data_IF_577792624990
#
_entry.id   IF_577792624990
#
_cell.length_a   1.000
_cell.length_b   1.000
_cell.length_c   1.000
_cell.angle_alpha   90.00
_cell.angle_beta   90.00
_cell.angle_gamma   90.00
#
_symmetry.space_group_name_H-M   'P 1'
#
loop_
_entity.id
_entity.type
_entity.pdbx_description
1 polymer ?
#
# COMPACT_ATOMS: atom_id res chain seq x y z
N UNK A 1 -9.62 22.76 -2.78
CA UNK A 1 -9.51 21.58 -2.47
C UNK A 1 -8.30 21.00 -2.63
N UNK A 2 -7.47 20.49 -1.66
CA UNK A 2 -6.42 19.53 -2.00
C UNK A 2 -6.69 18.03 -2.10
N UNK A 3 -6.42 17.06 -3.07
CA UNK A 3 -6.30 16.39 -2.59
C UNK A 3 -4.52 15.33 -2.20
N UNK A 4 -4.86 14.04 -1.89
CA UNK A 4 -4.01 13.44 -1.35
C UNK A 4 -3.01 13.15 -2.92
N UNK A 5 -3.98 12.38 -3.42
CA UNK A 5 -3.46 11.93 -4.70
C UNK A 5 -4.28 13.32 -5.70
N UNK A 6 -3.99 13.74 -6.26
CA UNK A 6 -3.72 14.50 -7.55
C UNK A 6 -4.88 14.13 -8.30
N UNK A 7 -5.89 14.89 -8.93
CA UNK A 7 -7.37 13.97 -9.80
C UNK A 7 -7.24 13.20 -11.10
N UNK A 8 -5.81 14.06 -11.83
CA UNK A 8 -5.40 13.46 -13.01
C UNK A 8 -4.76 12.75 -12.62
N UNK A 9 -3.85 12.19 -11.65
CA UNK A 9 -3.29 11.35 -11.04
C UNK A 9 -2.96 9.93 -11.90
N UNK A 10 -2.28 9.30 -12.32
CA UNK A 10 -2.33 7.27 -13.09
C UNK A 10 -2.59 6.91 -11.67
N UNK A 11 -2.08 7.21 -11.01
CA UNK A 11 -2.69 6.35 -9.26
C UNK A 11 -4.13 6.45 -9.20
N UNK A 12 -4.81 7.18 -9.15
CA UNK A 12 -6.32 6.97 -9.74
C UNK A 12 -6.78 6.34 -10.47
N UNK A 13 -6.24 5.93 -11.25
CA UNK A 13 -6.82 5.01 -12.51
C UNK A 13 -6.42 3.64 -11.93
N UNK A 14 -4.90 3.54 -11.72
CA UNK A 14 -4.67 2.09 -11.39
C UNK A 14 -5.26 1.80 -10.55
N UNK A 15 -5.85 2.34 -9.22
CA UNK A 15 -6.50 2.11 -8.26
C UNK A 15 -8.03 2.58 -8.23
N UNK A 16 -8.20 3.10 -9.24
CA UNK A 16 -9.65 3.24 -9.85
C UNK A 16 -10.34 1.54 -10.82
N UNK A 17 -9.30 1.34 -10.80
CA UNK A 17 -10.20 -0.35 -11.94
C UNK A 17 -9.82 -1.67 -10.97
N UNK A 18 -11.22 -2.50 -10.39
CA UNK A 18 -11.23 -3.39 -10.09
C UNK A 18 -10.48 -4.36 -10.27
N UNK A 19 -9.84 -4.21 -11.77
CA UNK A 19 -9.08 -5.93 -12.28
C UNK A 19 -7.61 -5.66 -11.88
N UNK A 20 -7.61 -4.37 -12.09
CA UNK A 20 -5.87 -3.75 -12.11
C UNK A 20 -5.78 -3.84 -10.41
N UNK A 21 -6.64 -3.67 -9.13
CA UNK A 21 -6.29 -3.83 -8.42
C UNK A 21 -6.27 -5.24 -7.83
N UNK A 22 -7.42 -6.13 -8.49
CA UNK A 22 -6.90 -7.61 -7.65
C UNK A 22 -5.78 -8.09 -8.18
N UNK A 23 -5.01 -7.92 -9.66
CA UNK A 23 -3.47 -8.04 -10.28
C UNK A 23 -2.90 -7.73 -8.97
N UNK A 24 -2.49 -6.44 -8.45
CA UNK A 24 -1.87 -6.14 -7.52
C UNK A 24 -1.33 -7.37 -6.76
N UNK A 25 -2.99 -7.43 -6.05
CA UNK A 25 -2.84 -7.99 -4.77
C UNK A 25 -2.61 -9.51 -5.52
N UNK A 26 -2.65 -10.34 -5.70
CA UNK A 26 -2.84 -11.51 -6.58
C UNK A 26 -1.05 -11.59 -6.68
N UNK A 27 -0.16 -10.57 -7.23
CA UNK A 27 1.47 -10.46 -6.90
C UNK A 27 1.54 -10.29 -6.13
N UNK A 28 1.39 -9.07 -5.20
CA UNK A 28 1.98 -9.01 -3.70
C UNK A 28 1.34 -10.05 -2.83
N UNK A 29 0.73 -10.89 -3.03
CA UNK A 29 -0.11 -12.00 -2.26
C UNK A 29 1.37 -13.39 -1.62
N UNK A 30 1.56 -13.31 -3.78
CA UNK A 30 2.49 -14.17 -3.72
C UNK A 30 3.56 -14.41 -3.39
N UNK A 31 4.29 -12.74 -3.23
CA UNK A 31 5.74 -12.20 -3.58
C UNK A 31 5.48 -12.56 -1.28
N UNK A 32 4.53 -12.09 -0.36
CA UNK A 32 4.27 -12.19 0.61
C UNK A 32 4.52 -13.45 1.47
N UNK A 33 4.18 -14.82 0.60
CA UNK A 33 4.41 -16.46 1.22
C UNK A 33 5.27 -16.36 1.42
N UNK A 34 6.64 -15.71 0.66
CA UNK A 34 8.03 -15.79 0.43
C UNK A 34 8.97 -14.84 1.33
N UNK A 35 8.36 -13.94 1.73
CA UNK A 35 9.12 -12.75 2.28
C UNK A 35 8.69 -12.91 3.89
N UNK A 36 10.14 -12.88 4.16
CA UNK A 36 10.52 -13.55 5.88
C UNK A 36 9.76 -11.99 6.57
N UNK A 37 10.44 -10.70 5.87
CA UNK A 37 10.04 -9.46 6.70
C UNK A 37 8.48 -9.26 7.11
N UNK A 38 7.89 -9.97 6.46
CA UNK A 38 6.30 -10.03 6.60
C UNK A 38 5.51 -10.65 7.65
N UNK A 39 6.50 -11.38 8.65
CA UNK A 39 6.15 -12.14 9.54
C UNK A 39 5.00 -12.25 10.42
N UNK A 40 5.21 -10.33 10.97
CA UNK A 40 4.28 -9.69 12.04
C UNK A 40 2.75 -9.61 11.03
N UNK A 41 2.78 -9.56 9.65
CA UNK A 41 1.28 -9.91 9.20
C UNK A 41 0.35 -11.44 9.77
N UNK A 42 1.07 -12.23 10.26
CA UNK A 42 0.45 -13.35 10.57
C UNK A 42 0.42 -13.38 12.42
N UNK A 43 1.08 -12.48 12.85
CA UNK A 43 0.94 -12.87 14.37
C UNK A 43 -0.28 -12.75 15.10
N UNK A 44 -1.24 -11.37 14.75
CA UNK A 44 -2.57 -11.36 14.87
C UNK A 44 -3.30 -12.83 14.54
N UNK A 45 -2.90 -13.80 13.89
CA UNK A 45 -4.00 -14.32 13.07
C UNK A 45 -5.25 -14.36 12.32
N UNK A 46 -5.34 -12.83 12.06
CA UNK A 46 -6.18 -12.52 11.45
C UNK A 46 -6.07 -12.54 9.96
N UNK A 47 -5.02 -12.75 9.27
CA UNK A 47 -4.39 -13.31 8.26
C UNK A 47 -4.57 -14.43 7.65
N UNK A 48 -4.16 -15.61 8.28
CA UNK A 48 -4.36 -17.29 8.07
C UNK A 48 -6.07 -17.36 8.27
N UNK A 49 -6.60 -16.98 8.98
CA UNK A 49 -7.92 -17.04 9.43
C UNK A 49 -8.58 -16.72 7.88
N UNK A 50 -8.66 -15.44 7.63
CA UNK A 50 -9.43 -14.89 6.73
C UNK A 50 -8.95 -14.04 5.66
N UNK A 51 -8.06 -14.19 5.12
CA UNK A 51 -7.31 -13.42 3.78
C UNK A 51 -7.90 -12.56 2.73
N UNK A 52 -9.07 -13.23 2.69
CA UNK A 52 -9.90 -12.45 1.67
C UNK A 52 -10.13 -11.30 2.34
N UNK A 53 -10.49 -11.04 3.70
CA UNK A 53 -11.13 -10.04 4.25
C UNK A 53 -10.38 -9.14 4.81
N UNK A 54 -9.28 -9.71 4.81
CA UNK A 54 -7.93 -8.57 4.85
C UNK A 54 -7.15 -8.08 3.69
N UNK A 55 -7.19 -8.68 2.56
CA UNK A 55 -6.85 -8.03 1.69
C UNK A 55 -8.42 -7.14 1.31
N UNK A 56 -9.93 -7.30 1.25
CA UNK A 56 -10.72 -6.27 0.88
C UNK A 56 -10.52 -4.88 2.33
N UNK A 57 -9.81 -5.08 3.64
CA UNK A 57 -9.50 -4.11 4.31
C UNK A 57 -8.83 -3.36 3.89
N UNK A 58 -7.15 -4.05 3.00
CA UNK A 58 -6.31 -3.32 2.63
C UNK A 58 -7.12 -2.21 1.56
N UNK A 59 -7.71 -3.20 0.57
CA UNK A 59 -8.28 -1.80 -0.80
C UNK A 59 -8.89 -1.36 -0.27
N UNK A 60 -9.63 -1.60 0.71
CA UNK A 60 -10.62 0.10 1.45
C UNK A 60 -9.86 0.96 1.71
N UNK A 61 -8.91 1.17 2.65
CA UNK A 61 -7.77 1.60 2.82
C UNK A 61 -6.87 2.36 1.93
N UNK A 62 -6.33 1.14 0.82
CA UNK A 62 -6.03 2.26 -0.25
C UNK A 62 -6.81 3.16 -0.85
N UNK A 63 -8.43 3.12 -0.80
CA UNK A 63 -8.58 3.85 -1.89
C UNK A 63 -9.44 5.32 -1.05
N UNK A 64 -9.55 4.88 0.03
CA UNK A 64 -9.98 5.92 1.06
C UNK A 64 -8.62 6.99 0.87
N UNK A 65 -7.31 6.56 0.89
CA UNK A 65 -5.94 7.17 1.12
C UNK A 65 -6.22 8.23 -0.78
N UNK A 66 -6.10 7.55 -1.99
CA UNK A 66 -6.08 7.79 -3.40
C UNK A 66 -6.92 8.61 -3.54
N UNK A 67 -8.41 8.20 -3.36
CA UNK A 67 -9.47 9.12 -3.69
C UNK A 67 -9.92 10.55 -2.58
N UNK A 68 -9.62 10.25 -1.46
CA UNK A 68 -10.12 11.72 -0.32
C UNK A 68 -9.74 12.61 -0.36
N UNK A 69 -9.71 13.96 0.22
CA UNK A 69 -9.03 15.04 0.18
C UNK A 69 -7.35 14.54 1.20
N UNK A 70 -6.89 15.76 1.02
CA UNK A 70 -5.32 15.60 1.66
C UNK A 70 -5.71 15.21 3.19
N UNK A 71 -6.50 16.14 3.88
CA UNK A 71 -6.78 15.97 5.55
C UNK A 71 -7.68 14.55 5.85
N UNK A 72 -8.35 13.90 5.08
CA UNK A 72 -8.65 12.40 5.44
C UNK A 72 -7.90 11.30 4.91
N UNK A 73 -7.22 11.77 4.22
CA UNK A 73 -5.99 10.80 3.51
C UNK A 73 -4.95 10.51 4.40
N UNK A 74 -4.57 11.94 5.16
CA UNK A 74 -3.83 11.76 6.16
C UNK A 74 -4.08 10.97 7.73
N UNK A 75 -5.22 11.37 7.50
CA UNK A 75 -6.09 10.50 8.87
C UNK A 75 -6.08 9.11 8.38
N UNK A 76 -6.62 8.59 7.72
CA UNK A 76 -6.39 6.68 6.82
C UNK A 76 -5.10 6.91 7.63
N UNK A 77 -3.66 7.04 6.96
CA UNK A 77 -2.67 6.34 7.00
C UNK A 77 -2.34 6.59 8.94
N UNK A 78 -2.61 7.56 9.19
CA UNK A 78 -2.81 7.58 10.98
C UNK A 78 -2.97 6.25 11.19
N UNK A 79 -4.14 6.04 11.10
CA UNK A 79 -4.63 5.05 11.08
C UNK A 79 -4.02 3.17 11.22
N UNK A 80 -3.27 3.67 9.53
CA UNK A 80 -2.48 2.35 9.84
C UNK A 80 -1.68 2.06 10.44
N UNK A 81 -0.75 3.21 10.49
CA UNK A 81 0.30 3.27 11.85
C UNK A 81 0.05 2.91 13.08
N UNK A 82 -1.19 3.45 13.62
CA UNK A 82 -1.65 3.01 14.39
C UNK A 82 -1.74 1.35 15.00
N UNK A 83 -2.41 0.82 13.49
CA UNK A 83 -2.32 -0.22 13.76
C UNK A 83 -1.47 -1.53 13.63
N UNK A 84 -0.52 -0.54 12.54
CA UNK A 84 0.91 -1.41 13.48
C UNK A 84 1.88 -1.50 14.71
N UNK A 85 1.62 0.10 15.24
CA UNK A 85 2.34 -0.21 16.64
C UNK A 85 1.52 -0.76 17.16
N UNK A 86 0.07 -0.74 17.35
CA UNK A 86 -0.46 -1.95 18.27
C UNK A 86 0.20 -3.23 18.30
N UNK A 87 0.91 -3.36 16.81
CA UNK A 87 1.11 -5.03 16.72
C UNK A 87 2.51 -5.08 17.29
N UNK A 88 3.35 -4.12 17.04
CA UNK A 88 4.58 -4.01 17.54
C UNK A 88 4.47 -3.92 19.30
N UNK A 89 3.64 -3.12 19.71
CA UNK A 89 3.38 -3.58 21.08
C UNK A 89 3.28 -4.32 21.63
N UNK A 90 1.99 -5.10 21.29
CA UNK A 90 1.11 -6.57 21.37
C UNK A 90 2.58 -7.89 21.21
N UNK A 91 3.47 -7.68 20.44
CA UNK A 91 4.41 -8.22 19.80
C UNK A 91 5.89 -8.23 20.97
N UNK A 92 6.04 -7.38 21.48
CA UNK A 92 7.21 -6.70 22.13
C UNK A 92 8.46 -6.38 20.96
N UNK A 93 7.78 -6.11 19.92
CA UNK A 93 8.74 -5.66 18.91
C UNK A 93 8.88 -5.31 18.05
N UNK A 94 9.59 -4.38 17.35
CA UNK A 94 9.49 -3.25 16.03
C UNK A 94 9.60 -3.86 14.98
N UNK A 95 8.39 -3.37 14.04
CA UNK A 95 9.13 -3.67 12.31
C UNK A 95 10.13 -2.56 12.31
N UNK A 96 11.12 -3.16 11.63
CA UNK A 96 12.06 -2.06 11.00
C UNK A 96 11.51 -1.63 9.64
N UNK A 97 12.18 -0.30 9.72
CA UNK A 97 12.03 0.75 8.96
C UNK A 97 11.76 -0.19 7.36
N UNK A 98 13.22 -0.85 6.99
CA UNK A 98 13.27 -2.16 5.94
C UNK A 98 12.08 -3.09 5.56
N UNK A 99 11.79 -3.19 6.46
CA UNK A 99 10.53 -4.29 5.97
C UNK A 99 9.33 -3.61 5.49
N UNK A 100 9.23 -1.89 5.72
CA UNK A 100 7.84 -0.86 5.59
C UNK A 100 8.52 -0.75 4.12
N UNK A 101 9.73 -1.02 3.75
CA UNK A 101 10.52 -0.44 2.38
C UNK A 101 10.16 -1.45 1.20
N UNK A 102 10.24 -2.93 1.91
CA UNK A 102 9.92 -4.09 0.91
C UNK A 102 8.27 -3.80 0.14
N UNK A 103 7.89 -3.51 1.37
CA UNK A 103 6.28 -3.41 1.12
C UNK A 103 6.00 -2.34 0.13
N UNK A 104 6.56 -1.30 0.23
CA UNK A 104 6.36 0.16 -0.86
C UNK A 104 6.88 -0.10 -1.91
N UNK A 105 8.09 -0.88 -2.22
CA UNK A 105 8.66 -0.94 -3.35
C UNK A 105 7.43 -1.91 -4.29
N UNK A 106 7.48 -3.11 -3.38
CA UNK A 106 6.25 -4.38 -3.82
C UNK A 106 5.26 -3.42 -4.45
N UNK A 107 4.46 -2.88 -3.64
CA UNK A 107 3.26 -2.07 -3.78
C UNK A 107 3.18 -1.34 -5.26
N UNK A 108 4.39 -0.21 -5.45
CA UNK A 108 5.07 0.28 -6.61
C UNK A 108 5.14 -0.31 -7.87
N UNK A 109 6.13 -1.83 -7.21
CA UNK A 109 6.43 -2.90 -8.62
C UNK A 109 5.21 -2.91 -9.08
N UNK A 110 4.01 -3.60 -7.96
CA UNK A 110 2.63 -4.39 -9.07
C UNK A 110 1.79 -3.32 -9.40
N UNK A 111 1.24 -2.62 -8.75
CA UNK A 111 1.11 -0.71 -9.84
C UNK A 111 1.20 -0.36 -10.85
N UNK A 112 2.81 -0.64 -10.79
CA UNK A 112 3.01 -0.34 -12.28
C UNK A 112 2.90 -1.55 -13.15
N UNK A 113 3.48 -2.38 -12.83
CA UNK A 113 3.27 -3.80 -13.32
C UNK A 113 1.81 -4.44 -13.80
N UNK A 114 1.05 -4.59 -12.95
CA UNK A 114 -0.41 -4.37 -13.41
C UNK A 114 -1.35 -3.98 -14.39
N UNK A 115 -0.85 -2.11 -14.31
CA UNK A 115 -1.71 -1.67 -15.18
C UNK A 115 -1.25 -1.18 -16.45
N UNK A 116 0.14 -1.63 -16.58
CA UNK A 116 1.31 -1.63 -17.82
C UNK A 116 0.98 -3.29 -18.73
N UNK A 117 0.17 -4.12 -18.19
CA UNK A 117 -0.07 -5.84 -18.39
C UNK A 117 -1.72 -5.53 -19.15
N UNK A 118 -2.11 -4.71 -18.44
CA UNK A 118 -3.81 -4.33 -18.52
C UNK A 118 -4.50 -3.80 -19.19
N UNK A 119 -3.23 -2.66 -19.20
CA UNK A 119 -4.04 -1.05 -20.04
C UNK A 119 -3.19 -1.32 -21.16
N UNK A 120 -2.31 -0.16 -20.55
CA UNK A 120 -0.73 0.75 -21.55
C UNK A 120 0.20 0.56 -20.78
N UNK A 121 1.28 0.93 -21.27
CA UNK A 121 2.80 1.41 -20.50
C UNK A 121 2.33 2.64 -20.31
N UNK A 122 3.06 3.00 -19.04
CA UNK A 122 2.97 4.10 -17.81
C UNK A 122 4.38 4.81 -19.03
N UNK A 123 3.99 6.13 -19.06
CA UNK A 123 4.90 6.97 -19.04
C UNK A 123 6.32 7.11 -18.10
N UNK A 124 8.20 8.09 -18.01
CA UNK A 124 8.31 7.96 -16.92
C UNK A 124 7.70 9.06 -15.66
N UNK A 125 7.22 9.88 -16.05
CA UNK A 125 6.06 10.61 -15.47
C UNK A 125 5.02 10.11 -14.44
N UNK A 126 4.45 9.20 -15.08
CA UNK A 126 3.37 8.84 -14.49
C UNK A 126 3.99 6.98 -13.34
N UNK A 127 5.12 6.89 -13.86
CA UNK A 127 6.02 5.74 -12.89
C UNK A 127 6.64 7.09 -11.59
N UNK A 128 7.09 8.06 -12.31
CA UNK A 128 7.50 8.71 -10.77
C UNK A 128 6.15 9.36 -10.05
N UNK A 129 5.11 9.09 -10.32
CA UNK A 129 3.79 10.34 -9.95
C UNK A 129 3.54 8.77 -9.09
N UNK A 130 3.88 7.22 -9.54
CA UNK A 130 3.45 6.23 -8.60
C UNK A 130 4.46 6.46 -7.44
N UNK A 131 5.76 6.43 -7.58
CA UNK A 131 6.55 6.60 -6.80
C UNK A 131 6.32 7.87 -5.54
N UNK A 132 5.95 9.00 -6.36
CA UNK A 132 5.96 10.14 -5.15
C UNK A 132 4.46 9.88 -4.19
N UNK A 133 3.27 8.92 -4.70
CA UNK A 133 2.32 9.12 -3.70
C UNK A 133 2.79 7.68 -2.87
N UNK A 134 3.69 6.98 -2.73
CA UNK A 134 3.89 5.93 -2.39
C UNK A 134 5.28 6.42 -0.99
N UNK A 135 6.02 7.43 -1.64
CA UNK A 135 6.94 8.21 -1.10
C UNK A 135 6.50 8.84 0.43
N UNK A 136 4.91 9.60 -0.27
CA UNK A 136 4.59 10.63 0.41
C UNK A 136 3.52 9.93 1.78
N UNK A 137 3.19 8.85 1.47
CA UNK A 137 2.43 7.50 2.15
C UNK A 137 3.62 7.37 3.33
N UNK A 138 4.75 6.97 2.73
CA UNK A 138 5.78 6.30 3.96
C UNK A 138 6.37 7.46 4.92
N UNK A 139 6.65 8.39 4.33
CA UNK A 139 7.27 9.76 5.21
C UNK A 139 6.16 10.17 6.08
N UNK A 140 4.98 10.07 5.68
CA UNK A 140 3.78 9.72 6.44
C UNK A 140 3.66 9.13 7.71
N UNK A 141 3.69 8.05 8.08
CA UNK A 141 4.03 7.13 8.23
C UNK A 141 5.31 6.87 9.59
N UNK A 142 6.09 8.40 8.99
CA UNK A 142 7.45 8.61 9.82
C UNK A 142 8.46 7.28 8.96
N UNK A 143 8.39 6.75 8.41
CA UNK A 143 9.53 5.99 7.95
C UNK A 143 11.06 6.49 7.54
N UNK A 144 11.98 6.11 8.01
CA UNK A 144 13.11 6.80 7.06
C UNK A 144 14.00 6.14 5.74
N UNK A 145 14.64 6.97 5.44
CA UNK A 145 15.30 6.02 3.88
C UNK A 145 14.76 5.77 3.30
N UNK A 146 13.31 6.36 2.45
CA UNK A 146 12.95 6.24 1.63
C UNK A 146 13.44 5.88 -0.17
#
# INVERSE_FOLDING_TARGET
MTYFVEKKSVVREIWGKGDTVLFIFAGASAEFALNKAVDWLYYTGKLPADPLKRLFSTITYARQIVFSEKKEALRAIDKITAIHSAVETSRGATIPDWAYRDVLFMLIYYSITSFELMERKLTLQEKEDVYNVFYRLGNRMGLKEL
#
